data_IF_130211514355
#
_entry.id   IF_130211514355
#
_cell.length_a   1.000
_cell.length_b   1.000
_cell.length_c   1.000
_cell.angle_alpha   90.00
_cell.angle_beta   90.00
_cell.angle_gamma   90.00
#
_symmetry.space_group_name_H-M   'P 1'
#
loop_
_entity.id
_entity.type
_entity.pdbx_description
1 polymer ?
#
# COMPACT_ATOMS: atom_id res chain seq x y z
N UNK A 1 23.05 2.48 10.87
CA UNK A 1 21.86 2.59 11.26
C UNK A 1 21.10 1.18 10.47
N UNK A 2 20.12 0.48 10.97
CA UNK A 2 19.59 -0.99 10.16
C UNK A 2 18.68 0.00 9.55
N UNK A 3 18.15 0.95 10.32
CA UNK A 3 16.47 1.91 9.91
C UNK A 3 16.52 2.48 9.02
N UNK A 4 17.58 2.86 8.44
CA UNK A 4 18.04 4.31 7.52
C UNK A 4 17.06 3.89 6.62
N UNK A 5 17.78 3.39 5.97
CA UNK A 5 17.10 2.51 4.33
C UNK A 5 15.63 2.03 4.44
N UNK A 6 14.94 1.45 5.56
CA UNK A 6 13.91 1.40 5.55
C UNK A 6 12.66 2.23 5.90
N UNK A 7 12.81 3.63 6.37
CA UNK A 7 13.02 5.08 6.28
C UNK A 7 12.12 5.72 5.35
N UNK A 8 13.17 5.61 4.54
CA UNK A 8 13.00 5.85 2.52
C UNK A 8 11.67 4.74 2.36
N UNK A 9 11.51 3.89 2.39
CA UNK A 9 10.25 2.58 2.07
C UNK A 9 8.91 3.63 2.55
N UNK A 10 9.05 3.47 3.81
CA UNK A 10 7.98 4.70 4.91
C UNK A 10 7.47 6.02 4.06
N UNK A 11 8.40 6.41 3.99
CA UNK A 11 8.57 7.66 3.87
C UNK A 11 7.64 7.94 2.18
N UNK A 12 7.90 6.74 0.99
CA UNK A 12 7.61 6.76 -0.23
C UNK A 12 6.10 6.40 -0.30
N UNK A 13 5.60 5.18 0.95
CA UNK A 13 4.51 4.59 1.05
C UNK A 13 3.37 5.86 1.57
N UNK A 14 4.13 6.72 2.50
CA UNK A 14 3.09 7.70 3.01
C UNK A 14 3.07 8.82 1.59
N UNK A 15 4.26 8.97 0.76
CA UNK A 15 3.63 9.55 -0.09
C UNK A 15 2.88 9.07 -1.18
N UNK A 16 2.83 7.52 -0.94
CA UNK A 16 1.98 6.52 -2.57
C UNK A 16 0.67 6.45 -2.03
N UNK A 17 0.03 7.19 -0.91
CA UNK A 17 -1.11 7.25 -0.18
C UNK A 17 -1.94 8.67 -1.14
N UNK A 18 -0.94 9.88 -1.44
CA UNK A 18 -1.60 10.85 -2.26
C UNK A 18 -2.29 10.31 -3.59
N UNK A 19 -1.30 9.89 -4.87
CA UNK A 19 -1.62 8.94 -5.55
C UNK A 19 -3.07 8.29 -5.83
N UNK A 20 -3.25 7.56 -4.54
CA UNK A 20 -4.05 6.39 -4.62
C UNK A 20 -5.48 7.50 -4.06
N UNK A 21 -5.20 8.30 -3.72
CA UNK A 21 -6.27 8.95 -2.85
C UNK A 21 -6.93 9.71 -4.00
N UNK A 22 -6.23 10.41 -4.65
CA UNK A 22 -6.48 11.51 -5.95
C UNK A 22 -7.24 11.03 -6.74
N UNK A 23 -6.84 9.77 -7.21
CA UNK A 23 -7.19 8.59 -8.42
C UNK A 23 -8.43 8.28 -8.07
N UNK A 24 -8.32 7.98 -6.92
CA UNK A 24 -10.16 7.03 -5.95
C UNK A 24 -10.80 8.13 -5.85
N UNK A 25 -10.21 9.81 -5.32
CA UNK A 25 -11.15 10.51 -5.13
C UNK A 25 -11.89 10.87 -6.83
N UNK A 26 -10.86 11.47 -7.81
CA UNK A 26 -11.06 11.79 -8.99
C UNK A 26 -11.82 10.62 -9.84
N UNK A 27 -11.55 9.24 -9.84
CA UNK A 27 -12.95 7.97 -10.14
C UNK A 27 -13.82 8.27 -9.60
N UNK A 28 -14.28 8.06 -8.05
CA UNK A 28 -15.29 8.79 -7.77
C UNK A 28 -16.10 9.46 -8.21
N UNK A 29 -15.94 10.82 -8.22
CA UNK A 29 -16.03 12.41 -9.04
C UNK A 29 -16.45 12.53 -10.41
N UNK A 30 -15.85 11.41 -11.03
CA UNK A 30 -16.12 10.97 -12.47
C UNK A 30 -14.68 12.61 -13.05
N UNK A 31 -14.03 12.94 -12.52
CA UNK A 31 -13.39 13.57 -12.70
C UNK A 31 -12.08 13.10 -13.47
N UNK A 32 -11.69 13.90 -14.53
CA UNK A 32 -10.21 13.14 -15.49
C UNK A 32 -8.94 12.86 -14.88
N UNK A 33 -8.19 12.86 -15.13
CA UNK A 33 -7.07 12.15 -14.72
C UNK A 33 -6.92 10.97 -14.09
N UNK A 34 -7.46 10.35 -13.95
CA UNK A 34 -8.09 9.19 -12.98
C UNK A 34 -6.80 7.99 -13.40
N UNK A 35 -6.65 8.08 -14.39
CA UNK A 35 -5.53 6.60 -14.96
C UNK A 35 -3.94 6.62 -14.84
N UNK A 36 -4.06 8.81 -14.83
CA UNK A 36 -2.35 8.79 -14.97
C UNK A 36 -1.94 9.16 -12.78
N UNK A 37 -3.14 9.70 -12.51
CA UNK A 37 -2.69 9.04 -10.84
C UNK A 37 -2.85 7.90 -10.44
N UNK A 38 -3.54 6.81 -10.68
CA UNK A 38 -3.41 5.23 -10.35
C UNK A 38 -2.48 4.84 -10.96
N UNK A 39 -2.02 5.09 -11.72
CA UNK A 39 -0.38 4.83 -12.48
C UNK A 39 0.31 5.33 -11.72
N UNK A 40 0.69 6.44 -11.28
CA UNK A 40 1.76 6.55 -10.48
C UNK A 40 1.71 6.19 -9.36
N UNK A 41 0.40 6.17 -8.18
CA UNK A 41 0.52 4.98 -7.41
C UNK A 41 1.15 3.66 -7.52
N UNK A 42 0.76 3.03 -8.45
CA UNK A 42 0.88 1.88 -8.82
C UNK A 42 2.30 1.56 -8.99
N UNK A 43 3.37 2.67 -9.93
CA UNK A 43 4.61 2.50 -9.58
C UNK A 43 5.27 2.82 -8.95
N UNK A 44 4.88 3.59 -8.21
CA UNK A 44 5.40 3.80 -6.51
C UNK A 44 5.18 2.55 -5.60
N UNK A 45 3.86 1.79 -5.93
CA UNK A 45 4.02 0.92 -4.73
C UNK A 45 5.17 -0.73 -5.12
N UNK A 46 4.89 -0.92 -6.52
CA UNK A 46 5.28 -1.68 -7.24
C UNK A 46 7.23 -2.14 -7.14
N UNK A 47 7.24 -0.69 -7.61
CA UNK A 47 9.13 -0.46 -7.03
C UNK A 47 9.55 -0.71 -5.49
N UNK A 48 8.33 -0.22 -5.10
CA UNK A 48 8.67 -0.56 -3.43
C UNK A 48 8.98 -1.61 -2.97
N UNK A 49 7.83 -2.21 -3.48
CA UNK A 49 7.64 -3.92 -3.43
C UNK A 49 8.67 -4.20 -3.67
N UNK A 50 9.43 -4.19 -5.16
CA UNK A 50 10.61 -4.77 -5.48
C UNK A 50 12.11 -4.41 -4.84
N UNK A 51 12.21 -3.11 -4.46
CA UNK A 51 13.41 -2.74 -3.67
C UNK A 51 13.26 -3.23 -2.04
N UNK A 52 11.66 -3.85 -1.56
CA UNK A 52 11.87 -4.61 -0.32
C UNK A 52 12.17 -6.17 -0.49
N UNK A 53 11.77 -6.41 -1.83
CA UNK A 53 12.42 -8.19 -1.45
C UNK A 53 13.73 -8.52 -2.60
N UNK A 54 14.20 -7.09 -3.03
CA UNK A 54 15.26 -7.50 -3.67
C UNK A 54 16.71 -7.47 -3.10
N UNK A 55 16.51 -7.22 -1.54
CA UNK A 55 17.79 -8.06 -0.69
C UNK A 55 18.51 -6.30 -1.21
N UNK A 56 19.16 -5.58 -1.69
CA UNK A 56 19.07 -4.32 -2.13
C UNK A 56 19.55 -3.45 -0.08
N UNK A 57 18.38 -3.75 0.53
CA UNK A 57 18.30 -3.27 1.72
C UNK A 57 18.72 -4.14 3.21
N UNK A 58 19.28 -3.30 4.08
CA UNK A 58 20.35 -4.85 5.34
C UNK A 58 19.20 -5.22 5.37
N UNK A 59 19.30 -6.68 5.37
CA UNK A 59 18.64 -7.86 5.92
C UNK A 59 18.85 -7.68 6.96
N UNK A 60 17.46 -7.77 7.80
CA UNK A 60 16.69 -7.39 9.47
C UNK A 60 17.74 -8.78 9.80
N UNK A 61 17.89 -9.35 10.90
CA UNK A 61 18.89 -10.36 11.49
C UNK A 61 17.70 -11.45 11.67
N UNK A 62 17.77 -12.91 11.31
CA UNK A 62 17.03 -14.14 11.67
C UNK A 62 15.81 -13.76 12.98
N UNK A 63 16.06 -13.23 13.84
CA UNK A 63 14.92 -12.74 14.46
C UNK A 63 14.21 -11.94 14.48
N UNK A 64 14.70 -11.02 13.24
CA UNK A 64 13.41 -10.05 12.99
C UNK A 64 12.76 -10.20 11.19
N UNK A 65 12.96 -11.81 11.21
CA UNK A 65 12.26 -12.01 10.12
C UNK A 65 10.79 -11.94 9.96
N UNK A 66 9.45 -12.29 8.88
CA UNK A 66 8.47 -11.86 8.98
C UNK A 66 8.07 -12.93 9.83
N UNK A 67 6.64 -11.95 10.55
CA UNK A 67 6.43 -12.60 12.04
C UNK A 67 4.94 -13.42 11.19
N UNK A 68 5.41 -14.46 10.68
CA UNK A 68 3.99 -15.09 10.12
C UNK A 68 2.78 -15.80 10.76
N UNK A 69 3.03 -15.70 11.96
CA UNK A 69 2.53 -16.58 13.09
C UNK A 69 1.63 -15.05 13.68
N UNK A 70 2.06 -14.15 13.78
CA UNK A 70 1.46 -12.33 13.76
C UNK A 70 -0.33 -12.74 13.08
N UNK A 71 -1.11 -12.04 13.78
CA UNK A 71 -2.72 -12.36 13.01
C UNK A 71 -2.34 -10.89 12.68
N UNK A 72 -1.87 -9.72 13.48
CA UNK A 72 -1.55 -8.27 12.98
C UNK A 72 -0.97 -8.10 11.89
N UNK A 73 0.25 -8.89 11.72
CA UNK A 73 1.00 -8.98 10.34
C UNK A 73 0.54 -9.48 9.09
N UNK A 74 -0.15 -10.84 9.35
CA UNK A 74 -0.87 -11.50 8.37
C UNK A 74 -1.97 -10.15 8.08
N UNK A 75 -2.67 -9.65 8.55
CA UNK A 75 -4.31 -8.59 8.68
C UNK A 75 -3.13 -7.14 7.38
N UNK A 76 -2.05 -6.48 8.16
CA UNK A 76 -1.29 -5.97 7.18
C UNK A 76 -1.02 -6.29 6.08
N UNK A 77 -0.31 -7.63 5.39
CA UNK A 77 -0.21 -8.22 4.17
C UNK A 77 -1.68 -8.37 3.74
N UNK A 78 -2.87 -9.34 3.69
CA UNK A 78 -4.23 -9.57 3.48
C UNK A 78 -4.28 -8.01 2.22
N UNK A 79 -4.33 -6.53 3.73
CA UNK A 79 -5.20 -5.76 3.53
C UNK A 79 -3.99 -5.13 2.69
N UNK A 80 -2.89 -4.81 2.62
CA UNK A 80 -2.18 -4.09 2.15
C UNK A 80 -2.16 -5.06 0.59
N UNK A 81 -2.47 -6.25 0.52
CA UNK A 81 -2.20 -6.74 -0.94
C UNK A 81 -3.53 -6.30 -1.42
N UNK A 82 -4.67 -6.93 -0.74
CA UNK A 82 -5.70 -6.71 -1.36
C UNK A 82 -6.23 -5.02 -2.28
N UNK A 83 -5.95 -4.25 -1.78
CA UNK A 83 -5.65 -3.16 -1.76
C UNK A 83 -4.57 -2.91 -3.31
N UNK A 84 -3.37 -3.18 -3.42
CA UNK A 84 -2.54 -3.10 -4.34
C UNK A 84 -3.23 -3.86 -5.51
N UNK A 85 -3.10 -4.88 -5.52
CA UNK A 85 -3.86 -5.62 -6.66
C UNK A 85 -4.98 -5.10 -7.03
N UNK A 86 -6.10 -5.18 -6.12
CA UNK A 86 -7.33 -4.04 -6.28
C UNK A 86 -6.88 -2.79 -7.44
N UNK A 87 -6.48 -2.24 -7.26
CA UNK A 87 -6.19 -1.34 -8.27
C UNK A 87 -5.19 -1.68 -9.22
N UNK A 88 -4.15 -2.43 -9.15
CA UNK A 88 -3.64 -2.99 -10.40
C UNK A 88 -4.71 -3.29 -11.05
N UNK A 89 -6.03 -3.90 -10.46
CA UNK A 89 -6.74 -4.88 -11.45
C UNK A 89 -8.02 -3.73 -12.14
N UNK A 90 -7.90 -2.43 -11.16
CA UNK A 90 -8.84 -1.66 -11.57
C UNK A 90 -8.41 -0.79 -12.77
N UNK A 91 -7.01 -0.30 -13.00
CA UNK A 91 -6.66 -0.14 -13.77
C UNK A 91 -6.30 -0.85 -15.07
N UNK A 92 -6.33 -2.33 -15.00
CA UNK A 92 -6.47 -2.88 -16.10
C UNK A 92 -7.40 -3.05 -16.91
N UNK A 93 -8.56 -2.52 -15.95
CA UNK A 93 -9.54 -2.46 -16.44
C UNK A 93 -10.07 -1.49 -16.85
N UNK A 94 -9.61 0.03 -16.43
CA UNK A 94 -10.42 1.08 -17.11
C UNK A 94 -9.47 1.29 -18.64
N UNK A 95 -8.31 0.73 -18.47
CA UNK A 95 -7.52 0.61 -20.00
C UNK A 95 -8.06 0.21 -20.55
N UNK A 96 -8.85 -1.15 -20.47
CA UNK A 96 -9.49 -1.79 -21.85
C UNK A 96 -10.92 -1.09 -21.97
N UNK A 97 -11.36 -1.23 -21.16
CA UNK A 97 -13.38 -0.09 -20.83
C UNK A 97 -13.04 1.32 -20.86
N UNK A 98 -12.08 1.81 -20.37
CA UNK A 98 -12.37 3.02 -20.37
C UNK A 98 -13.05 3.88 -19.24
N UNK A 99 -12.28 5.24 -19.07
CA UNK A 99 -12.50 5.56 -17.78
C UNK A 99 -13.85 6.60 -17.54
N UNK A 100 -14.59 6.49 -18.75
CA UNK A 100 -15.34 7.35 -18.71
C UNK A 100 -17.29 6.85 -19.31
N UNK A 101 -16.95 5.31 -18.48
CA UNK A 101 -18.37 4.79 -18.75
C UNK A 101 -19.08 4.78 -17.19
N UNK A 102 -20.18 4.73 -17.08
CA UNK A 102 -20.88 4.67 -16.11
C UNK A 102 -20.97 3.03 -14.99
N UNK A 103 -20.07 3.41 -13.60
CA UNK A 103 -19.47 2.64 -12.74
C UNK A 103 -19.83 3.08 -11.63
N UNK A 104 -21.04 3.11 -11.21
CA UNK A 104 -22.01 3.48 -10.32
C UNK A 104 -21.00 2.21 -8.81
N UNK A 105 -21.25 1.03 -8.84
CA UNK A 105 -20.80 0.23 -8.09
C UNK A 105 -19.35 0.00 -7.69
N UNK A 106 -18.77 0.34 -9.10
CA UNK A 106 -16.90 -0.11 -8.67
C UNK A 106 -16.71 1.37 -8.48
N UNK A 107 -17.19 2.64 -8.94
CA UNK A 107 -16.50 3.98 -8.33
C UNK A 107 -16.86 4.12 -6.99
N UNK A 108 -17.71 3.71 -6.11
CA UNK A 108 -18.00 3.29 -4.45
C UNK A 108 -17.30 2.77 -4.13
N UNK A 109 -17.03 1.09 -4.74
CA UNK A 109 -16.31 -0.08 -4.30
C UNK A 109 -14.75 0.48 -3.81
N UNK A 110 -14.16 0.48 -5.11
CA UNK A 110 -12.69 1.36 -4.79
C UNK A 110 -12.42 2.40 -4.04
N UNK A 111 -13.35 3.18 -4.11
CA UNK A 111 -13.29 4.30 -2.63
C UNK A 111 -13.14 4.13 -1.48
N UNK A 112 -14.16 3.48 -0.67
CA UNK A 112 -14.44 2.98 0.14
C UNK A 112 -14.28 1.62 1.00
N UNK A 113 -13.87 1.02 -0.15
CA UNK A 113 -12.67 -0.71 0.23
C UNK A 113 -11.84 -0.61 0.03
N UNK A 114 -11.82 -0.44 -1.39
CA UNK A 114 -9.99 -0.82 -1.58
C UNK A 114 -8.93 0.37 -1.25
N UNK A 115 -9.27 1.62 -1.65
CA UNK A 115 -8.26 2.96 -0.90
C UNK A 115 -8.39 2.52 1.01
N UNK A 116 -9.41 1.78 1.25
CA UNK A 116 -9.31 1.87 2.58
C UNK A 116 -8.56 0.79 3.36
N UNK A 117 -8.58 -0.34 2.71
CA UNK A 117 -7.76 -1.68 2.88
C UNK A 117 -6.22 -1.33 2.77
N UNK A 118 -6.04 -0.84 1.56
CA UNK A 118 -4.68 -0.40 1.31
C UNK A 118 -4.25 0.58 2.37
N UNK A 119 -4.51 1.70 2.72
CA UNK A 119 -3.98 2.17 3.98
C UNK A 119 -3.92 1.86 5.30
N UNK A 120 -4.92 1.00 5.58
CA UNK A 120 -5.11 0.07 6.44
C UNK A 120 -4.11 -0.94 7.24
N UNK A 121 -3.64 -1.41 5.84
CA UNK A 121 -2.76 -2.57 5.51
C UNK A 121 -1.23 -1.71 5.74
N UNK A 122 -0.90 -0.27 5.11
CA UNK A 122 0.47 0.29 5.03
C UNK A 122 0.60 0.95 6.33
N UNK A 123 -0.66 1.78 7.23
CA UNK A 123 -0.46 1.61 8.47
C UNK A 123 -0.04 1.30 9.54
N UNK A 124 -0.53 -0.23 9.37
CA UNK A 124 -0.43 -0.84 10.32
C UNK A 124 1.39 -1.37 10.67
N UNK A 125 1.98 -1.37 9.00
CA UNK A 125 3.51 -1.56 8.61
C UNK A 125 3.98 -0.82 9.30
N UNK A 126 3.51 0.81 9.11
CA UNK A 126 4.47 2.08 9.49
C UNK A 126 4.16 1.86 11.20
N UNK A 127 2.82 1.81 11.63
CA UNK A 127 2.78 2.08 13.46
C UNK A 127 4.10 1.05 13.85
N UNK A 128 4.06 -0.19 13.46
CA UNK A 128 4.76 -1.29 13.64
C UNK A 128 6.40 -0.35 13.60
N UNK A 129 7.03 -0.02 12.35
CA UNK A 129 7.90 0.64 12.21
C UNK A 129 8.47 1.66 13.18
N UNK A 130 7.30 2.76 13.69
CA UNK A 130 7.67 3.63 14.51
C UNK A 130 7.62 2.98 15.86
N UNK A 131 6.64 2.44 16.35
CA UNK A 131 7.28 1.53 17.46
C UNK A 131 7.97 0.50 17.56
N UNK A 132 8.60 0.11 16.56
CA UNK A 132 10.02 -0.74 16.78
C UNK A 132 11.87 0.59 16.77
N UNK A 133 11.37 1.52 16.14
CA UNK A 133 12.50 2.32 15.99
C UNK A 133 12.42 3.67 17.22
N UNK A 134 11.15 3.81 17.49
CA UNK A 134 11.11 4.38 19.15
C UNK A 134 10.99 4.28 20.40
N UNK A 135 10.43 2.51 20.44
CA UNK A 135 10.83 1.96 22.12
C UNK A 135 11.16 0.63 21.38
N UNK A 136 11.36 0.30 20.44
CA UNK A 136 12.36 -1.48 20.33
C UNK A 136 11.43 -2.36 19.95
N UNK A 137 9.51 -2.14 20.15
CA UNK A 137 9.41 -2.82 20.43
C UNK A 137 8.80 -3.59 18.97
N UNK A 138 8.73 -4.36 19.04
CA UNK A 138 7.34 -5.36 17.52
C UNK A 138 6.14 -5.15 17.98
N UNK A 139 5.50 -4.66 17.14
CA UNK A 139 4.11 -4.88 17.53
C UNK A 139 3.51 -6.04 17.20
N UNK A 140 4.09 -6.63 16.01
CA UNK A 140 3.72 -7.47 15.36
C UNK A 140 3.58 -9.08 16.35
N UNK A 141 4.80 -9.22 17.61
CA UNK A 141 4.71 -10.01 19.06
C UNK A 141 3.92 -9.63 19.71
N UNK A 142 2.88 -8.63 20.11
CA UNK A 142 2.19 -8.45 20.99
C UNK A 142 0.61 -9.19 20.85
N UNK A 143 0.39 -9.15 18.99
CA UNK A 143 -1.07 -9.31 18.90
C UNK A 143 -0.98 -10.89 17.91
#
# INVERSE_FOLDING_TARGET
MWWLPHLLIIFVQVITVLPYGIASYRFYHRQPRVMTWLLIGIILDVVMAMVGSSGLLPRMSDNQGAPWTSVLFLLHIVTAGLGMFGFIWLFFYLLVKGVNREYGRLRRFQYFVLLHMWIIGVGIAIINFISKVAFGIRIYDLL
#
